data_IF_706065962802
#
_entry.id   IF_706065962802
#
_cell.length_a   1.000
_cell.length_b   1.000
_cell.length_c   1.000
_cell.angle_alpha   90.00
_cell.angle_beta   90.00
_cell.angle_gamma   90.00
#
_symmetry.space_group_name_H-M   'P 1'
#
loop_
_entity.id
_entity.type
_entity.pdbx_description
1 polymer ?
#
# COMPACT_ATOMS: atom_id res chain seq x y z
N UNK A 1 -24.05 14.62 -9.93
CA UNK A 1 -23.48 14.79 -8.62
C UNK A 1 -21.84 14.49 -9.25
N UNK A 2 -20.84 15.00 -9.09
CA UNK A 2 -19.35 15.17 -9.44
C UNK A 2 -18.89 13.91 -8.80
N UNK A 3 -18.57 12.98 -9.39
CA UNK A 3 -18.12 11.85 -8.76
C UNK A 3 -16.76 12.25 -8.41
N UNK A 4 -16.13 12.20 -6.63
CA UNK A 4 -15.47 12.71 -6.34
C UNK A 4 -14.00 12.18 -6.54
N UNK A 5 -12.87 12.60 -7.03
CA UNK A 5 -11.62 12.15 -7.35
C UNK A 5 -10.98 11.44 -6.57
N UNK A 6 -10.39 10.39 -6.60
CA UNK A 6 -10.18 9.30 -4.99
C UNK A 6 -8.83 8.74 -5.47
N UNK A 7 -7.74 9.24 -4.60
CA UNK A 7 -6.54 8.48 -4.54
C UNK A 7 -7.10 6.87 -3.61
N UNK A 8 -6.21 6.21 -4.15
CA UNK A 8 -6.33 4.66 -3.20
C UNK A 8 -5.26 3.93 -3.01
N UNK A 9 -4.36 4.14 -2.04
CA UNK A 9 -2.96 3.76 -1.53
C UNK A 9 -3.16 2.69 -0.82
N UNK A 10 -2.64 1.44 -1.58
CA UNK A 10 -2.34 0.20 -1.01
C UNK A 10 -1.07 0.09 0.01
N UNK A 11 -1.00 0.29 1.16
CA UNK A 11 0.32 0.52 1.86
C UNK A 11 0.71 -1.25 3.01
N UNK A 12 1.95 -1.55 2.64
CA UNK A 12 2.17 -2.54 3.40
C UNK A 12 3.25 -3.35 3.30
N UNK A 13 4.10 -4.12 4.16
CA UNK A 13 5.32 -4.53 3.82
C UNK A 13 5.32 -5.78 2.65
N UNK A 14 6.98 -6.27 1.61
CA UNK A 14 6.44 -6.96 1.09
C UNK A 14 5.89 -8.19 1.33
N UNK A 15 4.98 -9.29 1.04
CA UNK A 15 4.76 -10.10 1.34
C UNK A 15 3.37 -10.15 2.31
N UNK A 16 2.83 -8.69 2.65
CA UNK A 16 1.37 -8.51 2.80
C UNK A 16 0.33 -8.71 3.04
N UNK A 17 0.24 -8.61 0.80
CA UNK A 17 -1.38 -9.25 0.44
C UNK A 17 -1.84 -8.24 -0.13
N UNK A 18 -0.67 -7.23 -0.80
CA UNK A 18 -1.37 -5.64 -1.06
C UNK A 18 -2.06 -6.25 -2.60
N UNK A 19 -1.40 -7.14 -3.79
CA UNK A 19 -1.79 -7.07 -4.99
C UNK A 19 -2.66 -8.02 -4.74
N UNK A 20 -3.06 -8.78 -3.67
CA UNK A 20 -4.04 -9.70 -3.53
C UNK A 20 -5.25 -8.88 -3.55
N UNK A 21 -4.96 -8.05 -2.51
CA UNK A 21 -6.35 -6.85 -1.75
C UNK A 21 -6.64 -5.98 -3.23
N UNK A 22 -5.72 -5.80 -3.98
CA UNK A 22 -6.19 -4.61 -5.15
C UNK A 22 -6.56 -5.76 -6.04
N UNK A 23 -6.17 -6.61 -6.81
CA UNK A 23 -7.20 -8.01 -7.38
C UNK A 23 -8.51 -8.24 -7.13
N UNK A 24 -8.59 -8.94 -5.94
CA UNK A 24 -10.47 -9.18 -5.18
C UNK A 24 -11.08 -7.65 -5.34
N UNK A 25 -10.45 -6.89 -4.61
CA UNK A 25 -11.39 -5.39 -4.00
C UNK A 25 -11.43 -4.25 -4.62
N UNK A 26 -9.99 -3.81 -5.32
CA UNK A 26 -10.39 -2.75 -6.09
C UNK A 26 -10.28 -2.65 -7.95
N UNK A 27 -9.34 -3.63 -7.91
CA UNK A 27 -9.64 -4.28 -9.76
C UNK A 27 -11.25 -3.94 -10.37
N UNK A 28 -12.00 -5.02 -9.81
CA UNK A 28 -13.88 -4.65 -10.18
C UNK A 28 -13.59 -3.20 -10.02
N UNK A 29 -13.34 -2.47 -9.32
CA UNK A 29 -13.92 -0.84 -9.63
C UNK A 29 -13.21 -0.46 -10.91
N UNK A 30 -12.57 -0.89 -11.55
CA UNK A 30 -12.05 -0.20 -12.47
C UNK A 30 -11.14 0.89 -12.62
N UNK A 31 -10.49 0.71 -11.45
CA UNK A 31 -9.41 2.18 -11.00
C UNK A 31 -8.32 1.37 -12.14
N UNK A 32 -7.74 2.85 -12.53
CA UNK A 32 -6.27 2.83 -12.79
C UNK A 32 -5.19 2.30 -11.56
N UNK A 33 -4.50 1.32 -12.50
CA UNK A 33 -3.27 0.57 -11.41
C UNK A 33 -2.15 0.73 -11.49
N UNK A 34 -0.99 1.77 -10.86
CA UNK A 34 -0.06 1.87 -11.27
C UNK A 34 0.76 1.38 -10.52
N UNK A 35 1.50 0.39 -10.86
CA UNK A 35 2.55 -0.17 -9.92
C UNK A 35 3.72 -0.87 -10.94
N UNK A 36 4.43 -0.56 -10.38
CA UNK A 36 6.27 -0.41 -10.91
C UNK A 36 6.75 -1.79 -11.56
N UNK A 37 6.21 -3.04 -10.44
CA UNK A 37 6.31 -4.18 -10.89
C UNK A 37 5.25 -4.61 -12.53
N UNK A 38 4.24 -4.26 -12.24
CA UNK A 38 3.81 -4.42 -13.86
C UNK A 38 3.99 -3.72 -15.29
N UNK A 39 4.47 -2.42 -14.55
CA UNK A 39 5.03 -1.23 -16.10
C UNK A 39 6.23 -2.60 -16.44
N UNK A 40 7.19 -3.22 -14.64
CA UNK A 40 8.67 -3.58 -15.53
C UNK A 40 8.10 -4.25 -16.33
N UNK A 41 7.18 -5.53 -16.08
CA UNK A 41 6.65 -6.90 -16.62
C UNK A 41 6.13 -6.69 -18.36
N UNK A 42 5.41 -5.63 -18.14
CA UNK A 42 4.94 -5.11 -19.29
C UNK A 42 5.89 -4.75 -20.90
N UNK A 43 6.61 -3.56 -20.10
CA UNK A 43 7.57 -2.59 -20.89
C UNK A 43 9.22 -3.24 -21.10
N UNK A 44 9.73 -4.74 -19.92
CA UNK A 44 10.41 -5.22 -20.50
C UNK A 44 10.25 -6.23 -19.78
N UNK A 45 9.86 -7.74 -20.66
CA UNK A 45 9.03 -8.81 -20.73
C UNK A 45 10.34 -9.94 -20.24
N UNK A 46 11.58 -9.19 -21.39
CA UNK A 46 12.46 -10.16 -21.01
C UNK A 46 13.77 -9.94 -19.80
N UNK A 47 13.62 -9.35 -19.51
CA UNK A 47 14.39 -8.86 -17.73
C UNK A 47 13.43 -7.70 -17.24
N UNK A 48 12.71 -8.08 -16.50
CA UNK A 48 11.80 -7.36 -15.76
C UNK A 48 12.62 -6.53 -14.20
N UNK A 49 13.55 -7.63 -13.81
CA UNK A 49 13.90 -7.24 -12.60
C UNK A 49 15.48 -5.76 -13.07
N UNK A 50 15.81 -5.98 -14.21
CA UNK A 50 16.71 -5.44 -14.24
C UNK A 50 16.44 -3.94 -14.59
N UNK A 51 15.46 -3.96 -15.61
CA UNK A 51 14.56 -2.23 -15.43
C UNK A 51 13.44 -1.97 -14.09
N UNK A 52 14.05 -2.95 -12.54
CA UNK A 52 12.84 -1.88 -12.03
C UNK A 52 13.28 -0.65 -11.58
N UNK A 53 14.09 0.11 -11.59
CA UNK A 53 14.54 1.63 -11.26
C UNK A 53 13.62 2.08 -12.13
N UNK A 54 14.06 2.23 -13.46
CA UNK A 54 13.23 2.50 -14.77
C UNK A 54 11.68 2.56 -14.58
N UNK A 55 11.40 1.07 -14.11
CA UNK A 55 9.74 1.23 -14.16
C UNK A 55 9.06 1.87 -12.59
N UNK A 56 9.99 1.85 -11.84
CA UNK A 56 9.87 2.63 -10.54
C UNK A 56 9.78 3.76 -11.01
N UNK A 57 10.32 4.92 -11.82
CA UNK A 57 10.23 5.92 -12.09
C UNK A 57 9.31 6.78 -12.86
N UNK A 58 8.92 5.33 -14.10
CA UNK A 58 7.86 5.67 -14.87
C UNK A 58 6.46 5.61 -13.95
N UNK A 59 6.01 4.68 -12.60
CA UNK A 59 5.50 4.35 -12.52
C UNK A 59 4.92 6.04 -11.28
N UNK A 60 6.05 6.52 -11.15
CA UNK A 60 5.97 7.85 -10.50
C UNK A 60 5.43 9.13 -11.41
N UNK A 61 5.87 9.06 -12.54
CA UNK A 61 5.47 9.64 -13.72
C UNK A 61 4.17 9.50 -13.81
N UNK A 62 3.58 8.60 -14.11
CA UNK A 62 2.21 7.97 -14.53
C UNK A 62 1.41 8.58 -13.35
N UNK A 63 1.50 8.51 -11.93
CA UNK A 63 1.11 8.88 -10.26
C UNK A 63 0.73 10.54 -11.02
N UNK A 64 2.38 11.59 -10.91
CA UNK A 64 2.05 12.39 -11.14
C UNK A 64 0.90 13.39 -12.23
N UNK A 65 0.86 12.48 -13.21
CA UNK A 65 0.31 12.96 -14.23
C UNK A 65 -1.26 12.62 -13.70
N UNK A 66 -1.47 11.25 -13.18
CA UNK A 66 -2.69 11.35 -13.35
C UNK A 66 -2.99 12.08 -11.86
N UNK A 67 -2.64 12.63 -10.83
CA UNK A 67 -2.75 13.37 -9.85
C UNK A 67 -3.15 14.84 -10.32
N UNK A 68 -2.71 15.54 -11.51
CA UNK A 68 -2.53 16.58 -11.94
C UNK A 68 -3.49 16.08 -12.67
N UNK A 69 -4.25 15.49 -13.71
CA UNK A 69 -5.56 15.18 -14.34
C UNK A 69 -6.36 15.64 -13.39
N UNK A 70 -6.40 15.11 -12.15
CA UNK A 70 -7.87 14.89 -11.44
C UNK A 70 -8.37 13.76 -11.82
N UNK A 71 -7.47 12.87 -11.98
CA UNK A 71 -8.25 11.35 -12.31
C UNK A 71 -8.36 10.53 -11.37
N UNK A 72 -9.11 9.36 -10.55
CA UNK A 72 -8.97 8.87 -9.84
C UNK A 72 -8.22 6.95 -10.06
N UNK A 73 -7.37 7.19 -9.15
CA UNK A 73 -6.34 5.88 -9.20
C UNK A 73 -6.06 5.07 -8.08
N UNK A 74 -5.19 4.21 -8.08
CA UNK A 74 -4.87 3.37 -6.73
C UNK A 74 -3.11 3.28 -7.37
N UNK A 75 -2.54 2.99 -6.25
CA UNK A 75 -0.94 2.46 -5.97
C UNK A 75 -1.18 1.50 -5.18
N UNK A 76 0.14 0.64 -5.42
CA UNK A 76 0.79 -0.18 -3.82
C UNK A 76 2.02 0.58 -3.62
N UNK A 77 2.59 0.41 -2.08
CA UNK A 77 3.86 0.86 -2.32
C UNK A 77 4.29 0.09 -0.30
N UNK A 78 5.51 -0.13 -0.17
CA UNK A 78 5.74 -0.54 1.38
C UNK A 78 5.69 0.95 2.08
N UNK A 79 5.59 2.50 1.54
CA UNK A 79 5.46 3.36 2.48
C UNK A 79 6.58 3.61 2.98
N UNK A 80 8.03 3.09 3.01
CA UNK A 80 9.11 3.42 3.86
C UNK A 80 9.96 4.74 3.44
N UNK A 81 9.37 5.67 2.73
CA UNK A 81 10.07 6.89 2.23
C UNK A 81 9.14 8.27 2.27
N UNK A 82 9.57 9.00 3.12
CA UNK A 82 9.09 10.72 2.90
C UNK A 82 7.91 11.29 2.16
N UNK A 83 8.69 10.81 1.11
CA UNK A 83 8.29 11.34 -0.44
C UNK A 83 6.67 10.89 -0.67
N UNK A 84 6.09 10.08 -0.26
CA UNK A 84 5.09 8.99 0.10
C UNK A 84 3.91 9.95 1.09
N UNK A 85 4.30 10.86 2.43
CA UNK A 85 3.76 11.57 2.56
C UNK A 85 3.24 13.05 2.02
N UNK A 86 4.27 12.97 1.53
CA UNK A 86 4.34 14.22 0.38
C UNK A 86 3.00 14.10 -0.79
N UNK A 87 3.51 12.80 -0.95
CA UNK A 87 2.51 12.87 -2.34
C UNK A 87 0.75 12.80 -1.91
N UNK A 88 0.99 12.17 -0.75
CA UNK A 88 -0.81 11.99 -0.32
C UNK A 88 -0.81 13.69 -0.14
N UNK A 89 -0.39 14.50 0.76
CA UNK A 89 -0.12 15.38 1.12
C UNK A 89 -1.22 16.26 0.22
N UNK A 90 -0.24 16.45 -1.18
CA UNK A 90 -0.46 17.29 -2.31
C UNK A 90 -2.10 16.69 -3.24
N UNK A 91 -2.31 15.14 -3.12
CA UNK A 91 -3.40 14.62 -3.78
C UNK A 91 -4.67 15.30 -2.33
N UNK A 92 -4.37 16.07 -1.21
CA UNK A 92 -5.08 16.38 -0.68
C UNK A 92 -5.35 17.63 -1.00
N UNK A 93 -4.25 18.52 -0.87
CA UNK A 93 -4.37 19.82 -1.62
C UNK A 93 -5.01 19.86 -2.94
N UNK A 94 -4.94 19.14 -3.55
CA UNK A 94 -5.80 19.19 -4.95
C UNK A 94 -7.16 18.85 -4.79
N UNK A 95 -7.85 18.37 -3.67
CA UNK A 95 -8.88 18.07 -3.35
C UNK A 95 -9.36 16.75 -3.71
N UNK A 96 -8.30 15.60 -3.77
CA UNK A 96 -8.45 14.07 -3.68
C UNK A 96 -9.25 13.40 -2.38
N UNK A 97 -10.07 12.60 -2.78
CA UNK A 97 -10.72 11.90 -1.55
C UNK A 97 -9.20 10.80 -1.76
N UNK A 98 -8.59 10.67 -0.15
CA UNK A 98 -7.56 10.20 -0.13
C UNK A 98 -7.87 8.99 0.77
N UNK A 99 -7.95 7.60 0.21
CA UNK A 99 -8.10 6.37 1.01
C UNK A 99 -7.02 5.80 0.97
N UNK A 100 -6.56 5.36 2.51
CA UNK A 100 -5.15 4.61 2.46
C UNK A 100 -6.12 3.35 3.40
N UNK A 101 -5.37 2.34 2.34
CA UNK A 101 -5.61 0.57 3.03
C UNK A 101 -4.37 -0.15 3.74
N UNK A 102 -4.18 -0.05 4.64
CA UNK A 102 -3.44 -0.57 5.48
C UNK A 102 -3.13 -1.96 5.59
N UNK A 103 -2.12 -2.75 4.98
CA UNK A 103 -2.04 -4.45 5.33
C UNK A 103 -0.96 -4.54 5.62
N UNK A 104 -0.93 -5.52 6.79
CA UNK A 104 -0.17 -5.63 7.79
C UNK A 104 -0.51 -7.19 8.19
N UNK A 105 1.30 -7.60 8.62
CA UNK A 105 0.63 -8.93 9.22
C UNK A 105 1.81 -8.93 10.31
N UNK A 106 1.48 -9.76 11.36
CA UNK A 106 1.99 -10.33 13.19
C UNK A 106 3.56 -9.78 12.96
N UNK A 107 4.30 -10.28 11.65
CA UNK A 107 5.50 -10.32 12.34
C UNK A 107 6.71 -10.10 10.66
N UNK A 108 7.24 -9.59 10.68
CA UNK A 108 8.65 -9.63 9.49
C UNK A 108 8.67 -10.94 8.96
N UNK A 109 9.14 -12.21 9.95
CA UNK A 109 9.17 -13.28 9.64
C UNK A 109 7.53 -13.89 8.81
N UNK A 110 6.70 -13.54 8.77
CA UNK A 110 5.53 -13.93 7.63
C UNK A 110 5.56 -13.37 6.30
N UNK A 111 6.08 -12.33 6.43
CA UNK A 111 6.24 -11.46 5.44
C UNK A 111 7.58 -12.07 4.34
N UNK A 112 9.01 -12.66 5.60
CA UNK A 112 9.27 -13.23 4.74
C UNK A 112 9.26 -14.70 3.89
N UNK A 113 8.25 -15.37 4.86
CA UNK A 113 8.29 -16.56 5.11
C UNK A 113 7.21 -16.36 3.02
N UNK A 114 6.44 -15.61 3.24
CA UNK A 114 5.44 -15.51 2.06
C UNK A 114 6.39 -14.77 0.89
N UNK A 115 7.13 -13.99 1.07
CA UNK A 115 8.28 -13.87 -0.12
C UNK A 115 9.07 -14.96 -0.36
N UNK A 116 9.38 -15.90 0.40
CA UNK A 116 10.11 -17.22 -0.12
C UNK A 116 8.70 -17.98 -0.85
N UNK A 117 8.10 -17.92 -0.95
CA UNK A 117 7.04 -18.63 -1.47
C UNK A 117 6.90 -18.28 -2.56
N UNK A 118 6.65 -17.16 -3.01
CA UNK A 118 6.31 -16.18 -4.09
C UNK A 118 7.79 -16.40 -5.15
N UNK A 119 8.91 -15.99 -4.34
CA UNK A 119 10.18 -16.33 -5.29
C UNK A 119 10.16 -17.56 -6.06
N UNK A 120 9.89 -18.86 -5.10
CA UNK A 120 9.70 -20.41 -5.79
C UNK A 120 8.63 -20.49 -6.50
N UNK A 121 7.63 -19.80 -6.54
CA UNK A 121 6.64 -19.30 -8.20
C UNK A 121 7.34 -18.44 -9.51
N UNK A 122 8.37 -17.90 -8.89
CA UNK A 122 8.61 -17.02 -9.86
C UNK A 122 8.54 -15.74 -9.25
N UNK A 123 8.24 -15.03 -8.77
CA UNK A 123 8.36 -13.31 -8.19
C UNK A 123 9.65 -13.09 -8.18
N UNK A 124 9.82 -12.12 -7.59
CA UNK A 124 11.41 -11.44 -7.28
C UNK A 124 11.03 -11.78 -5.17
N UNK A 125 12.62 -11.69 -5.38
CA UNK A 125 13.21 -11.79 -4.63
C UNK A 125 13.61 -10.25 -3.50
N UNK A 126 13.38 -10.26 -2.54
CA UNK A 126 13.35 -8.90 -1.23
C UNK A 126 14.72 -9.22 -0.19
N UNK A 127 15.62 -8.60 -0.06
CA UNK A 127 16.74 -8.70 0.94
C UNK A 127 16.04 -8.85 2.43
N UNK A 128 15.73 -10.23 3.34
CA UNK A 128 15.79 -9.83 4.15
C UNK A 128 15.47 -8.90 5.29
N UNK A 129 17.10 -8.15 5.51
CA UNK A 129 17.17 -6.65 5.60
C UNK A 129 16.53 -6.25 5.54
N UNK A 130 16.27 -5.39 4.19
CA UNK A 130 14.87 -4.50 3.52
C UNK A 130 13.99 -4.83 4.11
N UNK A 131 13.47 -5.75 4.60
CA UNK A 131 12.21 -5.69 5.20
C UNK A 131 11.75 -5.46 6.63
N UNK A 132 13.25 -6.36 7.33
CA UNK A 132 13.08 -5.91 9.02
C UNK A 132 13.43 -3.81 9.11
N UNK A 133 13.71 -3.83 8.17
CA UNK A 133 14.17 -1.91 8.99
C UNK A 133 12.74 -1.41 7.71
N UNK A 134 11.78 -1.81 6.96
CA UNK A 134 11.16 -0.82 6.25
C UNK A 134 9.92 -1.17 7.11
N UNK A 135 9.69 -1.91 8.20
CA UNK A 135 8.17 -1.87 8.57
C UNK A 135 8.01 -0.78 9.65
N UNK A 136 9.40 -0.70 10.57
CA UNK A 136 8.93 0.54 12.06
C UNK A 136 9.10 1.89 11.23
N UNK A 137 9.64 1.84 9.77
CA UNK A 137 9.87 3.12 9.38
C UNK A 137 8.52 3.74 8.54
N UNK A 138 8.15 2.50 7.70
CA UNK A 138 6.65 2.59 7.30
C UNK A 138 5.11 2.87 8.53
N UNK A 139 5.74 2.28 9.97
CA UNK A 139 4.65 1.88 10.75
C UNK A 139 4.48 3.64 11.34
N UNK A 140 5.25 4.27 11.04
CA UNK A 140 5.94 6.30 11.36
C UNK A 140 5.40 6.60 10.78
N UNK A 141 5.64 6.33 9.26
CA UNK A 141 4.95 7.04 7.74
C UNK A 141 3.48 7.48 7.93
N UNK A 142 3.01 5.89 7.98
CA UNK A 142 1.55 5.84 8.64
C UNK A 142 1.08 6.78 9.37
N UNK A 143 1.70 6.63 10.62
CA UNK A 143 1.26 7.61 11.32
C UNK A 143 0.95 8.56 11.28
N UNK A 144 2.09 9.37 11.24
CA UNK A 144 2.50 10.50 10.54
C UNK A 144 1.11 11.25 9.01
N UNK A 145 0.77 10.04 8.62
CA UNK A 145 -0.39 10.04 7.00
C UNK A 145 -1.92 9.85 7.38
N UNK A 146 -1.88 9.34 8.42
CA UNK A 146 -3.31 9.13 9.58
C UNK A 146 -4.02 10.86 8.96
N UNK A 147 -3.55 11.93 9.24
CA UNK A 147 -4.39 13.17 10.04
C UNK A 147 -4.62 13.52 8.07
N UNK A 148 -3.87 13.45 7.23
CA UNK A 148 -3.97 13.45 5.84
C UNK A 148 -5.23 12.78 4.61
N UNK A 149 -5.59 11.74 5.62
CA UNK A 149 -6.48 10.92 4.88
C UNK A 149 -7.69 11.24 4.72
N UNK A 150 -8.54 10.71 4.53
CA UNK A 150 -10.04 10.83 4.39
C UNK A 150 -10.36 9.70 5.32
N UNK A 151 -9.90 8.70 5.26
CA UNK A 151 -10.31 7.23 5.48
C UNK A 151 -8.51 6.36 5.58
N UNK A 152 -8.57 5.95 6.09
CA UNK A 152 -7.59 4.78 6.93
C UNK A 152 -8.27 3.47 7.23
N UNK A 153 -8.19 2.45 5.87
CA UNK A 153 -8.91 1.28 6.71
C UNK A 153 -7.51 0.09 7.20
N UNK A 154 -7.47 -0.40 7.82
CA UNK A 154 -6.62 -1.71 8.58
C UNK A 154 -6.82 -2.62 8.64
N UNK A 155 -6.28 -3.68 7.78
CA UNK A 155 -6.44 -5.17 8.04
C UNK A 155 -4.99 -6.37 8.15
N UNK A 156 -5.45 -6.98 9.23
CA UNK A 156 -4.35 -7.97 9.72
C UNK A 156 -4.75 -9.00 8.40
N UNK A 157 -3.55 -9.31 7.64
CA UNK A 157 -3.51 -10.57 6.74
C UNK A 157 -2.74 -11.35 7.11
N UNK A 158 -2.43 -11.92 8.42
CA UNK A 158 -1.78 -12.96 9.39
C UNK A 158 -2.22 -14.21 8.92
N UNK A 159 -3.47 -14.58 9.14
CA UNK A 159 -4.13 -16.19 8.71
C UNK A 159 -4.18 -16.27 7.21
N UNK A 160 -4.04 -17.27 6.52
CA UNK A 160 -4.32 -17.57 4.89
C UNK A 160 -5.41 -18.38 4.99
N UNK A 161 -6.29 -18.93 5.95
CA UNK A 161 -7.78 -19.65 6.17
C UNK A 161 -8.69 -17.90 6.58
N UNK A 162 -8.45 -16.75 7.19
CA UNK A 162 -9.01 -15.36 7.33
C UNK A 162 -8.09 -14.41 7.11
N UNK A 163 -8.28 -14.14 5.82
CA UNK A 163 -7.67 -13.35 4.72
C UNK A 163 -8.08 -11.91 5.54
N UNK A 164 -7.56 -10.20 5.54
CA UNK A 164 -7.93 -8.94 5.13
C UNK A 164 -9.02 -9.11 6.77
N UNK A 165 -8.51 -9.27 8.08
CA UNK A 165 -9.16 -9.27 8.79
C UNK A 165 -8.79 -7.79 9.64
N UNK A 166 -10.64 -7.23 9.84
CA UNK A 166 -10.44 -5.76 9.82
C UNK A 166 -9.88 -5.36 10.88
N UNK A 167 -8.81 -4.52 11.51
CA UNK A 167 -8.27 -3.96 12.64
C UNK A 167 -8.86 -2.87 13.41
N UNK A 168 -8.65 -1.80 12.22
CA UNK A 168 -9.91 -0.52 12.52
C UNK A 168 -9.58 0.00 11.45
N UNK A 169 -10.58 1.18 11.54
CA UNK A 169 -11.04 2.23 10.54
C UNK A 169 -11.13 3.30 11.35
N UNK A 170 -10.15 4.31 10.05
CA UNK A 170 -10.39 5.59 10.69
C UNK A 170 -11.09 6.89 9.47
N UNK A 171 -12.19 7.46 10.42
CA UNK A 171 -13.23 8.29 8.76
C UNK A 171 -13.11 9.80 9.70
N UNK A 172 -12.43 10.93 9.07
CA UNK A 172 -12.94 12.15 9.63
C UNK A 172 -11.87 12.05 11.05
N UNK A 173 -10.98 11.89 11.13
CA UNK A 173 -10.38 11.66 12.57
C UNK A 173 -11.22 10.73 13.73
N UNK A 174 -12.17 10.20 13.50
CA UNK A 174 -13.12 8.86 13.88
C UNK A 174 -12.06 7.71 14.01
N UNK A 175 -11.56 7.06 15.49
CA UNK A 175 -11.44 5.75 15.17
C UNK A 175 -12.38 4.93 15.31
N UNK A 176 -12.55 4.20 14.63
CA UNK A 176 -13.95 2.65 15.22
C UNK A 176 -12.71 1.62 14.92
N UNK A 177 -12.07 0.65 16.54
CA UNK A 177 -11.75 -0.17 16.23
C UNK A 177 -12.50 -1.65 16.49
N UNK A 178 -12.25 -2.76 15.65
CA UNK A 178 -12.50 -3.62 14.97
C UNK A 178 -12.21 -4.63 15.47
N UNK A 179 -11.22 -5.08 16.43
CA UNK A 179 -10.15 -5.77 17.48
C UNK A 179 -10.41 -5.06 18.26
N UNK A 180 -10.30 -6.05 19.94
CA UNK A 180 -10.00 -5.42 20.92
C UNK A 180 -9.26 -6.86 22.35
N UNK A 181 -7.99 -6.75 22.38
CA UNK A 181 -7.50 -5.34 22.14
C UNK A 181 -7.09 -5.56 20.92
N UNK A 182 -6.53 -4.61 20.27
CA UNK A 182 -5.45 -4.28 18.66
C UNK A 182 -4.38 -4.70 19.23
N UNK A 183 -4.05 -5.43 18.26
CA UNK A 183 -2.65 -5.90 17.64
C UNK A 183 -1.48 -4.72 18.22
N UNK A 184 -0.53 -5.37 18.89
CA UNK A 184 0.99 -4.03 19.25
C UNK A 184 1.05 -3.54 17.71
N UNK A 185 1.38 -4.10 16.79
CA UNK A 185 1.68 -3.32 15.85
C UNK A 185 0.71 -2.30 15.50
N UNK A 186 -0.56 -2.09 15.21
CA UNK A 186 -1.65 -1.14 15.21
C UNK A 186 -1.74 -0.79 16.56
N UNK A 187 -1.60 -0.62 17.64
CA UNK A 187 -1.99 0.78 18.78
C UNK A 187 -0.56 1.61 18.45
N UNK A 188 0.53 1.15 18.13
CA UNK A 188 1.24 2.25 17.59
C UNK A 188 0.79 3.21 16.87
N UNK A 189 -0.39 3.34 16.12
CA UNK A 189 -0.99 3.83 15.04
C UNK A 189 -1.76 4.97 15.86
N UNK A 190 -2.39 4.79 16.68
CA UNK A 190 -3.20 5.73 17.30
C UNK A 190 -3.03 5.92 18.98
N UNK A 191 -1.53 5.59 19.43
CA UNK A 191 -1.20 6.03 20.53
C UNK A 191 -0.88 7.44 20.24
#
# INVERSE_FOLDING_TARGET
MSDKKQLWILVGGNGAGKSTFYEHYLKPLGLPFVNADVIARNAYPDAPEAHSYEAARLAEGFRHELLLNGSSFCFETVYSHPSKVDFIAQAKALGYEVIMVMIHVQSALVNQARIAIRVSEGGHAVPDKKVKERIPRMLKLVKASIPLCDQVRVYDNTSDEEPFVPVMYVKEGIVERHQNPLPDWALSLVS
#
